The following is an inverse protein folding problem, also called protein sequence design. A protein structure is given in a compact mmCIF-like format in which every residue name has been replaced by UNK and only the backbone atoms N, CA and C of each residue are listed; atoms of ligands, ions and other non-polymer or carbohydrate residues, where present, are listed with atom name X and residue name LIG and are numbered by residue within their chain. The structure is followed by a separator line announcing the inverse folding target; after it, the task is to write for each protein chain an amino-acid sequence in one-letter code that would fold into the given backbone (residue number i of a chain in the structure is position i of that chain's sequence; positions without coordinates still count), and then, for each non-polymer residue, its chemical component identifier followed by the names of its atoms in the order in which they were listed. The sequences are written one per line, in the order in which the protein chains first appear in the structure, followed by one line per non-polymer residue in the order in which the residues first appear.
data_IF_880174494535
#
_entry.id   IF_880174494535
#
_cell.length_a   1.000
_cell.length_b   1.000
_cell.length_c   1.000
_cell.angle_alpha   90.00
_cell.angle_beta   90.00
_cell.angle_gamma   90.00
#
_symmetry.space_group_name_H-M   'P 1'
#
loop_
_entity.id
_entity.type
_entity.pdbx_description
1 polymer ?
#
# COMPACT_ATOMS: atom_id res chain seq x y z
N UNK A 1 -15.22 32.69 6.95
CA UNK A 1 -15.68 32.56 5.68
C UNK A 1 -14.72 32.02 4.63
N UNK A 2 -14.82 30.86 4.28
CA UNK A 2 -13.77 30.36 3.38
C UNK A 2 -13.91 31.54 1.63
N UNK A 3 -12.78 31.85 1.06
CA UNK A 3 -12.49 32.27 0.40
C UNK A 3 -12.46 31.04 -0.86
N UNK A 4 -13.09 31.62 -1.88
CA UNK A 4 -13.43 30.54 -2.77
C UNK A 4 -13.35 31.02 -4.55
N UNK A 5 -12.82 30.28 -5.31
CA UNK A 5 -12.83 30.61 -6.80
C UNK A 5 -14.07 30.14 -7.80
N UNK A 6 -14.55 30.64 -8.36
CA UNK A 6 -15.53 30.07 -9.16
C UNK A 6 -15.18 29.91 -10.43
N UNK A 7 -15.23 28.45 -11.02
CA UNK A 7 -15.18 27.41 -12.36
C UNK A 7 -15.88 26.69 -13.18
N UNK A 8 -16.32 27.69 -13.91
CA UNK A 8 -17.82 26.16 -14.43
C UNK A 8 -18.81 25.77 -13.66
N UNK A 9 -19.08 26.63 -12.73
CA UNK A 9 -20.35 26.54 -11.79
C UNK A 9 -19.43 25.57 -10.42
N UNK A 10 -18.69 25.08 -10.17
CA UNK A 10 -17.96 25.00 -8.72
C UNK A 10 -17.43 26.36 -8.22
N UNK A 11 -17.53 25.41 -6.53
CA UNK A 11 -17.09 27.25 -5.90
C UNK A 11 -15.75 26.43 -4.86
N UNK A 12 -14.50 26.50 -5.34
CA UNK A 12 -13.37 25.79 -5.07
C UNK A 12 -12.39 26.75 -3.70
N UNK A 13 -12.52 25.80 -2.36
CA UNK A 13 -11.56 26.67 -1.39
C UNK A 13 -10.08 27.14 -2.35
N UNK A 14 -10.05 28.19 -1.95
CA UNK A 14 -8.88 29.40 -2.08
C UNK A 14 -7.81 27.96 -2.70
N UNK A 15 -7.60 27.58 -1.31
CA UNK A 15 -6.13 26.74 -0.70
C UNK A 15 -6.11 25.52 -1.55
N UNK A 16 -7.21 24.94 -2.05
CA UNK A 16 -7.20 23.39 -3.36
C UNK A 16 -7.11 24.25 -4.54
N UNK A 17 -7.66 25.18 -4.80
CA UNK A 17 -7.70 25.82 -6.03
C UNK A 17 -6.24 25.99 -6.49
N UNK A 18 -5.19 26.80 -5.81
CA UNK A 18 -3.72 27.30 -5.46
C UNK A 18 -2.91 25.60 -5.55
N UNK A 19 -2.59 24.95 -4.67
CA UNK A 19 -2.48 23.73 -4.88
C UNK A 19 -2.42 22.81 -5.73
N UNK A 20 -3.75 22.88 -7.05
CA UNK A 20 -3.72 22.33 -8.28
C UNK A 20 -3.03 22.81 -9.05
N UNK A 21 -2.84 23.83 -8.91
CA UNK A 21 -2.62 24.96 -10.04
C UNK A 21 -1.10 25.19 -10.23
N UNK A 22 -0.32 25.80 -8.81
CA UNK A 22 0.54 25.51 -8.62
C UNK A 22 1.43 24.54 -8.01
N UNK A 23 1.15 23.48 -7.32
CA UNK A 23 1.92 21.95 -6.78
C UNK A 23 1.26 20.86 -7.94
N UNK A 24 0.22 20.64 -7.80
CA UNK A 24 -0.14 19.21 -8.67
C UNK A 24 -0.28 19.07 -9.54
N UNK A 25 -1.03 19.94 -10.94
CA UNK A 25 -0.70 19.90 -12.03
C UNK A 25 0.90 20.55 -13.11
N UNK A 26 1.51 21.50 -12.12
CA UNK A 26 2.61 21.59 -12.79
C UNK A 26 3.78 20.66 -12.95
N UNK A 27 3.95 19.92 -14.49
CA UNK A 27 4.77 18.93 -15.05
C UNK A 27 3.69 17.82 -15.32
N UNK A 28 2.26 17.72 -15.18
CA UNK A 28 1.78 16.98 -16.13
C UNK A 28 1.09 16.74 -16.96
N UNK A 29 1.03 18.17 -17.98
CA UNK A 29 0.58 18.29 -19.06
C UNK A 29 -0.71 18.86 -18.97
N UNK A 30 -1.57 18.88 -17.96
CA UNK A 30 -2.58 19.06 -17.41
C UNK A 30 -2.79 20.68 -17.34
N UNK A 31 -4.05 21.22 -17.91
CA UNK A 31 -3.84 22.71 -17.73
C UNK A 31 -5.17 22.73 -16.75
N UNK A 32 -5.16 23.64 -15.40
CA UNK A 32 -5.42 23.37 -14.14
C UNK A 32 -7.14 24.45 -14.85
N UNK A 33 -7.04 24.94 -15.84
CA UNK A 33 -8.62 25.18 -16.03
C UNK A 33 -9.48 24.69 -15.94
N UNK A 34 -9.13 23.55 -17.42
CA UNK A 34 -9.76 22.42 -17.89
C UNK A 34 -9.81 21.67 -16.97
N UNK A 35 -9.18 21.16 -16.40
CA UNK A 35 -9.02 19.84 -15.57
C UNK A 35 -10.45 20.23 -14.67
N UNK A 36 -10.43 21.50 -14.16
CA UNK A 36 -11.89 21.75 -13.25
C UNK A 36 -13.17 22.01 -13.54
N UNK A 37 -13.35 22.16 -15.16
CA UNK A 37 -14.20 22.27 -16.35
C UNK A 37 -14.49 20.94 -16.45
N UNK A 38 -13.53 19.82 -16.39
CA UNK A 38 -14.12 18.48 -16.67
C UNK A 38 -14.17 17.70 -15.33
N UNK A 39 -13.85 18.20 -14.34
CA UNK A 39 -14.26 17.86 -12.85
C UNK A 39 -15.60 18.27 -12.41
N UNK A 40 -15.74 19.15 -12.94
CA UNK A 40 -17.41 19.76 -12.75
C UNK A 40 -18.39 19.04 -13.44
N UNK A 41 -18.14 18.53 -14.77
CA UNK A 41 -18.91 17.86 -15.64
C UNK A 41 -19.16 16.42 -14.83
N UNK A 42 -17.94 15.93 -14.60
CA UNK A 42 -18.15 14.59 -13.52
C UNK A 42 -18.75 14.62 -12.47
N UNK A 43 -19.08 15.90 -11.48
CA UNK A 43 -19.26 16.02 -10.23
C UNK A 43 -21.09 16.44 -10.47
N UNK A 44 -20.96 17.32 -11.38
CA UNK A 44 -22.81 17.26 -11.82
C UNK A 44 -23.50 16.16 -12.26
N UNK A 45 -22.81 14.99 -13.14
CA UNK A 45 -23.07 13.76 -13.65
C UNK A 45 -23.34 12.60 -12.47
N UNK A 46 -22.27 12.85 -11.77
CA UNK A 46 -21.96 11.70 -10.84
C UNK A 46 -22.37 12.03 -9.43
N UNK A 47 -22.56 13.04 -8.74
CA UNK A 47 -23.01 13.18 -7.31
C UNK A 47 -24.44 12.85 -7.33
N UNK A 48 -25.64 13.36 -8.59
CA UNK A 48 -26.97 12.69 -8.10
C UNK A 48 -27.35 11.50 -7.75
N UNK A 49 -26.25 10.14 -8.54
CA UNK A 49 -26.08 8.80 -8.63
C UNK A 49 -25.68 8.32 -7.41
N UNK A 50 -24.77 9.15 -6.58
CA UNK A 50 -23.91 9.00 -5.72
C UNK A 50 -25.14 8.85 -4.14
N UNK A 51 -25.76 10.48 -4.12
CA UNK A 51 -26.68 11.06 -3.38
C UNK A 51 -28.17 9.20 -3.69
N UNK A 52 -28.26 9.35 -4.60
CA UNK A 52 -28.91 7.87 -4.81
C UNK A 52 -28.87 6.57 -4.67
N UNK A 53 -27.33 6.08 -4.37
CA UNK A 53 -26.93 5.26 -3.78
C UNK A 53 -26.90 4.95 -2.51
N UNK A 54 -26.24 6.29 -1.80
CA UNK A 54 -26.53 5.96 -0.27
C UNK A 54 -28.20 6.51 0.23
N UNK A 55 -29.37 7.29 -0.51
CA UNK A 55 -30.44 6.86 -0.22
C UNK A 55 -31.08 5.41 0.03
N UNK A 56 -30.35 4.23 -0.81
CA UNK A 56 -30.61 3.29 -1.56
C UNK A 56 -29.97 2.54 -0.06
N UNK A 57 -28.73 2.77 0.13
CA UNK A 57 -28.53 2.26 1.12
C UNK A 57 -29.63 2.19 3.03
N UNK A 58 -29.99 3.53 2.97
CA UNK A 58 -31.02 3.60 4.06
C UNK A 58 -32.22 3.35 3.72
N UNK A 59 -33.23 3.05 2.54
CA UNK A 59 -33.82 2.25 2.74
C UNK A 59 -34.24 1.22 2.62
N UNK A 60 -32.52 0.57 2.12
CA UNK A 60 -32.67 -0.91 2.87
C UNK A 60 -32.61 -1.33 4.08
N UNK A 61 -31.99 -0.49 4.89
CA UNK A 61 -31.61 -0.37 6.66
C UNK A 61 -33.06 -0.23 6.77
N UNK A 62 -33.96 0.53 6.49
CA UNK A 62 -35.28 1.00 7.02
C UNK A 62 -36.06 -0.65 7.21
N UNK A 63 -36.10 -1.66 5.67
CA UNK A 63 -36.64 -2.60 5.59
C UNK A 63 -36.08 -3.23 6.34
N UNK A 64 -34.50 -3.46 7.16
CA UNK A 64 -34.19 -4.57 7.74
C UNK A 64 -34.54 -4.27 8.76
N UNK A 65 -34.85 -2.85 9.15
CA UNK A 65 -35.16 -2.90 11.13
C UNK A 65 -36.82 -2.68 11.22
N UNK A 66 -37.80 -2.43 10.10
CA UNK A 66 -38.91 -3.17 10.04
C UNK A 66 -39.47 -4.54 9.88
N UNK A 67 -38.20 -5.36 9.71
CA UNK A 67 -38.37 -7.08 9.75
C UNK A 67 -38.26 -6.96 11.21
N UNK A 68 -36.85 -6.90 11.16
CA UNK A 68 -36.35 -6.99 12.95
C UNK A 68 -37.38 -6.66 13.82
N UNK A 69 -38.17 -5.60 13.74
CA UNK A 69 -39.35 -5.42 14.52
C UNK A 69 -40.97 -5.57 15.01
N UNK A 70 -40.47 -6.93 13.39
CA UNK A 70 -42.14 -7.41 13.59
C UNK A 70 -41.74 -8.93 13.83
N UNK A 71 -40.46 -9.43 13.55
CA UNK A 71 -40.06 -10.80 13.50
C UNK A 71 -39.59 -11.33 15.00
N UNK A 72 -38.20 -9.94 15.59
CA UNK A 72 -37.41 -10.46 16.50
C UNK A 72 -36.40 -11.10 15.56
N UNK A 73 -35.43 -11.45 16.00
CA UNK A 73 -34.44 -12.24 15.87
C UNK A 73 -34.17 -13.30 14.72
N UNK A 74 -33.89 -13.50 14.11
CA UNK A 74 -34.25 -14.55 12.60
C UNK A 74 -34.10 -16.23 13.39
N UNK A 75 -35.43 -16.71 13.66
CA UNK A 75 -35.30 -18.27 14.03
C UNK A 75 -35.16 -19.10 12.82
N UNK A 76 -35.91 -18.96 11.84
CA UNK A 76 -35.69 -19.83 10.62
C UNK A 76 -34.95 -18.57 9.48
N UNK A 77 -33.81 -19.15 9.50
CA UNK A 77 -33.10 -18.53 8.19
C UNK A 77 -33.25 -18.93 6.64
N UNK A 78 -34.41 -19.87 6.15
CA UNK A 78 -35.44 -19.73 4.74
C UNK A 78 -35.62 -18.50 4.49
N UNK A 79 -36.51 -18.34 5.71
CA UNK A 79 -37.25 -16.85 5.58
C UNK A 79 -36.74 -15.85 5.66
N UNK A 80 -35.59 -15.43 6.46
CA UNK A 80 -34.86 -14.60 6.19
C UNK A 80 -34.09 -14.26 5.00
N UNK A 81 -33.50 -15.23 4.40
CA UNK A 81 -33.05 -15.29 3.30
C UNK A 81 -34.15 -14.76 2.21
N UNK A 82 -35.20 -15.84 2.01
CA UNK A 82 -35.72 -15.10 1.23
C UNK A 82 -36.40 -13.56 1.46
N UNK A 83 -36.54 -13.07 2.65
CA UNK A 83 -36.50 -11.27 2.62
C UNK A 83 -35.40 -10.66 1.98
N UNK A 84 -34.37 -11.50 2.18
CA UNK A 84 -33.16 -10.16 1.93
C UNK A 84 -32.84 -10.37 0.31
N UNK A 85 -32.83 -11.07 -0.40
CA UNK A 85 -33.40 -11.78 -1.98
C UNK A 85 -34.65 -10.75 -2.35
N UNK A 86 -36.26 -10.52 -2.01
CA UNK A 86 -37.17 -9.81 -1.98
C UNK A 86 -37.07 -8.36 -2.12
N UNK A 87 -35.98 -8.19 -1.20
CA UNK A 87 -35.67 -6.81 -0.53
C UNK A 87 -34.75 -6.26 -1.67
N UNK A 88 -33.68 -7.22 -2.59
CA UNK A 88 -32.52 -6.78 -3.71
C UNK A 88 -30.97 -6.36 -2.55
N UNK A 89 -31.45 -7.22 -1.72
CA UNK A 89 -29.68 -6.84 -0.63
C UNK A 89 -28.81 -8.23 -1.28
N UNK A 90 -29.43 -9.31 -1.28
CA UNK A 90 -28.92 -10.60 -1.74
C UNK A 90 -29.47 -10.54 -3.48
N UNK A 91 -28.39 -10.33 -4.19
CA UNK A 91 -28.18 -10.24 -5.71
C UNK A 91 -28.29 -11.70 -6.22
N UNK A 92 -28.63 -11.85 -7.16
CA UNK A 92 -28.61 -13.47 -7.80
C UNK A 92 -26.99 -13.17 -8.49
N UNK A 93 -26.61 -14.37 -7.91
CA UNK A 93 -25.23 -15.02 -8.29
C UNK A 93 -24.84 -15.37 -9.70
N UNK A 94 -24.03 -14.75 -10.52
CA UNK A 94 -23.56 -14.91 -12.26
C UNK A 94 -22.79 -16.17 -12.39
N UNK A 95 -22.79 -16.89 -13.32
CA UNK A 95 -21.77 -17.84 -13.43
C UNK A 95 -20.40 -17.47 -13.57
N UNK A 96 -19.53 -18.60 -13.15
CA UNK A 96 -18.07 -18.02 -13.07
C UNK A 96 -17.54 -17.54 -13.99
N UNK A 97 -16.05 -16.80 -13.40
CA UNK A 97 -15.79 -16.03 -14.62
C UNK A 97 -14.02 -15.68 -14.05
N UNK A 98 -13.14 -14.97 -14.94
CA UNK A 98 -11.98 -14.90 -14.79
C UNK A 98 -11.97 -13.15 -14.17
N UNK A 99 -11.12 -12.47 -13.71
CA UNK A 99 -10.50 -11.35 -14.04
C UNK A 99 -9.90 -11.42 -15.11
N UNK A 100 -9.62 -9.90 -15.69
CA UNK A 100 -9.39 -9.84 -16.42
C UNK A 100 -7.77 -8.11 -16.35
N UNK A 101 -7.58 -8.01 -15.25
CA UNK A 101 -6.76 -7.08 -14.81
C UNK A 101 -5.68 -7.05 -15.34
N UNK A 102 -5.31 -5.94 -15.92
CA UNK A 102 -3.82 -6.28 -16.89
C UNK A 102 -2.81 -5.02 -16.48
N UNK A 103 -1.43 -4.98 -16.91
CA UNK A 103 -0.32 -4.06 -16.31
C UNK A 103 -0.24 -3.85 -14.52
N UNK A 104 -0.14 -4.88 -13.82
CA UNK A 104 -0.20 -5.25 -12.57
C UNK A 104 1.15 -5.63 -11.86
N UNK A 105 1.96 -4.60 -11.21
CA UNK A 105 3.23 -4.71 -10.58
C UNK A 105 3.42 -6.05 -9.73
N UNK A 106 4.54 -6.71 -9.76
CA UNK A 106 4.24 -8.14 -9.70
C UNK A 106 5.19 -7.95 -7.94
N UNK A 107 4.80 -7.07 -7.45
CA UNK A 107 4.28 -7.20 -5.95
C UNK A 107 3.17 -7.43 -5.53
N UNK A 108 2.25 -7.17 -6.27
CA UNK A 108 0.81 -7.79 -6.31
C UNK A 108 0.50 -8.69 -6.92
N UNK A 109 1.14 -9.01 -7.71
CA UNK A 109 0.42 -9.94 -9.07
C UNK A 109 1.31 -11.37 -8.66
N UNK A 110 2.35 -11.13 -8.50
CA UNK A 110 3.15 -12.44 -8.16
C UNK A 110 4.16 -12.78 -7.21
N UNK A 111 3.64 -11.73 -6.15
CA UNK A 111 5.06 -12.31 -4.88
C UNK A 111 3.77 -11.72 -3.69
N UNK A 112 3.77 -13.31 -2.54
CA UNK A 112 3.74 -12.96 -1.24
C UNK A 112 4.27 -12.30 -0.13
N UNK A 113 3.37 -11.07 0.35
CA UNK A 113 4.43 -10.38 1.47
C UNK A 113 3.98 -9.56 2.46
N UNK A 114 4.55 -8.73 3.15
CA UNK A 114 3.28 -7.58 3.87
C UNK A 114 3.52 -6.24 3.21
N UNK A 115 1.66 -6.10 3.47
CA UNK A 115 1.15 -4.68 3.46
C UNK A 115 1.20 -3.80 4.49
N UNK A 116 2.08 -2.85 4.06
CA UNK A 116 1.62 -1.60 5.45
C UNK A 116 0.27 -0.67 5.05
N UNK A 117 -0.38 -0.13 6.35
CA UNK A 117 -1.09 0.93 5.97
C UNK A 117 -0.68 1.87 6.82
N UNK A 118 -1.01 3.09 6.56
CA UNK A 118 0.15 4.14 6.98
C UNK A 118 -1.09 5.83 7.39
N UNK A 119 -1.41 6.34 7.73
CA UNK A 119 -1.86 7.87 7.67
C UNK A 119 -1.02 8.47 7.04
N UNK A 120 -1.45 9.16 5.26
CA UNK A 120 -1.18 9.89 4.38
C UNK A 120 -0.83 11.53 4.97
N UNK A 121 -1.11 12.02 6.22
CA UNK A 121 -1.51 13.06 6.29
C UNK A 121 0.09 13.14 7.26
N UNK A 122 0.62 12.16 7.72
CA UNK A 122 1.96 12.38 8.46
C UNK A 122 3.13 12.22 8.11
N UNK A 123 3.77 13.21 6.98
CA UNK A 123 4.93 12.85 6.10
C UNK A 123 6.27 11.76 7.46
N UNK A 124 6.23 12.30 8.18
CA UNK A 124 7.56 11.13 8.68
C UNK A 124 7.02 9.26 8.94
N UNK A 125 5.57 9.11 8.49
CA UNK A 125 5.14 8.17 8.13
C UNK A 125 4.55 7.25 7.42
N UNK A 126 4.70 8.50 6.55
CA UNK A 126 4.35 8.04 5.00
C UNK A 126 5.59 7.56 3.93
N UNK A 127 7.04 8.46 4.75
CA UNK A 127 8.02 8.17 4.55
C UNK A 127 8.89 6.90 4.44
N UNK A 128 8.66 6.44 6.04
CA UNK A 128 8.97 5.07 6.72
C UNK A 128 8.12 3.80 6.15
N UNK A 129 6.87 4.06 5.93
CA UNK A 129 6.32 3.48 5.14
C UNK A 129 6.94 2.78 3.86
N UNK A 130 6.96 3.95 2.69
CA UNK A 130 8.01 4.34 1.78
C UNK A 130 8.91 3.53 1.80
N UNK A 131 9.44 3.41 2.69
CA UNK A 131 10.95 2.91 2.97
C UNK A 131 11.05 1.50 3.37
N UNK A 132 10.28 1.06 3.98
CA UNK A 132 9.95 -0.07 4.47
C UNK A 132 9.86 -1.28 4.11
N UNK A 133 10.15 -1.27 2.63
CA UNK A 133 10.38 -2.38 1.90
C UNK A 133 11.92 -3.40 2.00
N UNK A 134 12.80 -2.44 3.06
CA UNK A 134 13.76 -3.45 3.27
C UNK A 134 14.34 -3.18 4.44
N UNK A 135 13.72 -4.03 5.33
CA UNK A 135 14.09 -4.00 6.76
C UNK A 135 15.21 -4.27 7.36
N UNK A 136 15.62 -3.85 8.71
CA UNK A 136 16.86 -4.92 9.35
C UNK A 136 16.09 -5.73 10.19
N UNK A 137 16.68 -6.58 10.21
CA UNK A 137 15.65 -8.15 11.04
C UNK A 137 16.71 -7.96 12.44
N UNK A 138 18.00 -7.35 12.32
CA UNK A 138 18.77 -7.41 13.42
C UNK A 138 17.92 -6.26 14.41
N UNK A 139 17.13 -5.19 14.04
CA UNK A 139 17.13 -4.19 14.44
C UNK A 139 15.43 -4.64 14.66
N UNK A 140 15.04 -5.46 13.95
CA UNK A 140 13.70 -5.78 14.27
C UNK A 140 13.46 -6.90 15.58
N UNK A 141 14.67 -7.52 15.57
CA UNK A 141 14.66 -8.49 16.28
C UNK A 141 15.01 -8.17 17.76
N UNK A 142 16.40 -7.19 18.01
CA UNK A 142 16.58 -6.77 19.04
C UNK A 142 15.84 -5.64 19.49
N UNK A 143 15.01 -5.05 19.04
CA UNK A 143 14.06 -3.79 19.30
C UNK A 143 12.77 -4.05 19.58
N UNK A 144 12.06 -5.47 19.58
CA UNK A 144 10.89 -5.94 20.31
C UNK A 144 11.07 -6.86 21.43
N UNK A 145 10.03 -7.34 21.59
CA UNK A 145 9.96 -8.44 22.46
C UNK A 145 9.71 -9.63 21.70
N UNK A 146 10.33 -9.88 20.45
CA UNK A 146 10.39 -11.00 20.18
C UNK A 146 11.55 -12.16 20.45
N UNK A 147 12.64 -11.38 20.65
CA UNK A 147 13.55 -11.78 21.35
C UNK A 147 13.26 -11.79 23.32
N UNK A 148 13.04 -12.31 23.79
CA UNK A 148 12.85 -12.42 25.76
C UNK A 148 14.12 -11.82 26.30
N UNK A 149 14.21 -11.23 27.24
CA UNK A 149 15.07 -10.16 27.84
C UNK A 149 15.14 -11.08 29.00
N UNK A 150 14.88 -12.21 29.11
CA UNK A 150 16.06 -13.29 30.61
C UNK A 150 16.87 -13.62 29.89
N UNK A 151 17.69 -13.84 31.18
CA UNK A 151 19.16 -14.04 31.37
C UNK A 151 20.32 -13.02 31.03
N UNK A 152 20.09 -11.84 31.59
CA UNK A 152 21.00 -11.04 31.37
C UNK A 152 20.66 -10.26 29.66
N UNK A 153 19.93 -10.56 28.90
CA UNK A 153 19.37 -10.12 27.71
C UNK A 153 18.70 -8.83 27.43
N UNK A 154 18.43 -7.78 28.57
CA UNK A 154 17.70 -6.79 28.70
C UNK A 154 17.98 -5.90 27.82
N UNK A 155 17.11 -5.14 26.87
CA UNK A 155 17.13 -3.71 26.51
C UNK A 155 18.12 -2.84 27.36
N UNK A 156 18.76 -2.20 26.65
CA UNK A 156 19.43 -0.54 27.28
C UNK A 156 19.84 -0.05 26.18
N UNK A 157 20.30 1.09 27.35
CA UNK A 157 20.28 2.30 26.34
C UNK A 157 21.63 2.20 25.48
N UNK A 158 22.83 1.76 25.78
CA UNK A 158 23.86 0.74 24.67
C UNK A 158 23.72 -0.80 24.44
N UNK A 159 24.44 -1.36 23.57
CA UNK A 159 24.48 -2.28 22.81
C UNK A 159 24.43 -3.28 24.05
N UNK A 160 23.79 -4.65 23.98
CA UNK A 160 24.10 -5.72 25.43
C UNK A 160 24.37 -7.13 24.29
N UNK A 161 25.91 -7.16 24.07
CA UNK A 161 26.42 -8.29 23.35
C UNK A 161 25.21 -9.70 23.75
N UNK A 162 24.81 -9.61 25.17
CA UNK A 162 24.16 -10.98 25.13
C UNK A 162 22.64 -11.09 24.63
N UNK A 163 22.35 -10.34 24.80
CA UNK A 163 20.76 -10.14 24.09
C UNK A 163 21.58 -9.97 22.31
N UNK A 164 22.52 -9.44 21.60
CA UNK A 164 22.98 -9.10 20.25
C UNK A 164 23.25 -10.57 20.08
N UNK A 165 24.06 -11.72 20.53
CA UNK A 165 24.17 -13.12 20.47
C UNK A 165 22.68 -13.81 20.34
N UNK A 166 22.03 -13.63 20.95
CA UNK A 166 20.52 -14.01 20.64
C UNK A 166 20.21 -14.08 19.46
N UNK A 167 19.88 -12.43 19.47
CA UNK A 167 19.17 -12.09 17.89
C UNK A 167 20.30 -12.62 16.47
N UNK A 168 21.69 -12.82 16.94
CA UNK A 168 22.61 -13.27 15.57
C UNK A 168 22.17 -14.57 15.51
N UNK A 169 22.00 -15.54 16.59
CA UNK A 169 21.50 -17.08 16.81
C UNK A 169 20.11 -17.27 15.98
N UNK A 170 19.41 -16.24 16.75
CA UNK A 170 17.87 -16.77 15.74
C UNK A 170 17.95 -16.46 13.96
N UNK A 171 19.11 -15.45 14.08
CA UNK A 171 18.80 -15.55 12.43
C UNK A 171 19.66 -16.17 11.86
N UNK A 172 20.92 -16.50 12.34
CA UNK A 172 21.54 -18.11 11.81
C UNK A 172 20.16 -19.30 11.64
N UNK A 173 19.77 -19.30 12.50
CA UNK A 173 18.40 -20.28 12.43
C UNK A 173 17.60 -20.07 11.05
N UNK A 174 17.16 -18.54 10.95
CA UNK A 174 16.17 -18.49 10.29
C UNK A 174 16.81 -18.54 8.72
N UNK A 175 18.22 -18.44 8.34
CA UNK A 175 19.49 -18.32 7.35
C UNK A 175 19.04 -19.72 6.99
N UNK A 176 19.04 -20.93 8.19
CA UNK A 176 18.97 -22.50 7.67
C UNK A 176 17.78 -23.06 7.56
N UNK A 177 16.66 -22.39 7.59
CA UNK A 177 15.55 -22.84 7.32
C UNK A 177 14.79 -22.10 6.01
N UNK A 178 15.46 -21.18 5.72
CA UNK A 178 15.14 -20.17 4.35
C UNK A 178 16.00 -20.71 3.26
N UNK A 179 17.15 -20.87 3.38
CA UNK A 179 18.36 -20.74 2.32
C UNK A 179 19.66 -21.63 2.57
N UNK A 180 19.33 -22.71 3.21
CA UNK A 180 20.36 -23.66 3.65
C UNK A 180 21.03 -23.95 3.04
N UNK A 181 22.00 -24.71 3.72
CA UNK A 181 23.36 -24.78 3.26
C UNK A 181 23.42 -26.62 2.49
N UNK A 182 24.44 -27.15 1.82
CA UNK A 182 24.63 -28.77 1.18
C UNK A 182 24.87 -29.08 2.03
N UNK A 183 26.09 -28.52 3.12
CA UNK A 183 26.45 -28.99 4.26
C UNK A 183 26.76 -27.97 5.22
N UNK A 184 26.84 -28.32 6.81
CA UNK A 184 26.44 -27.79 7.69
C UNK A 184 25.52 -26.51 8.12
N UNK A 185 25.97 -25.44 8.88
CA UNK A 185 24.75 -24.71 9.50
C UNK A 185 25.42 -23.00 9.09
N UNK A 186 24.38 -22.17 8.75
CA UNK A 186 24.76 -20.55 8.61
C UNK A 186 25.28 -20.30 10.37
N UNK A 187 25.15 -21.30 11.20
CA UNK A 187 26.09 -20.90 12.35
C UNK A 187 27.53 -20.85 12.68
N UNK A 188 27.81 -21.63 12.06
CA UNK A 188 29.29 -22.17 11.58
C UNK A 188 30.08 -21.46 10.60
N UNK A 189 29.59 -20.30 9.49
CA UNK A 189 30.62 -19.98 8.59
C UNK A 189 31.25 -19.08 9.25
N UNK A 190 32.28 -18.47 8.21
CA UNK A 190 33.24 -17.69 8.69
C UNK A 190 34.01 -17.15 7.92
N UNK A 191 33.38 -16.99 6.39
CA UNK A 191 33.12 -15.95 5.30
C UNK A 191 32.49 -16.37 4.47
N UNK A 192 32.38 -15.21 3.30
CA UNK A 192 31.52 -15.34 2.25
C UNK A 192 32.49 -15.10 1.25
N UNK A 193 32.08 -15.44 -0.39
CA UNK A 193 32.57 -15.15 -1.36
C UNK A 193 32.22 -15.35 -2.57
N UNK A 194 32.09 -14.86 -3.89
CA UNK A 194 31.66 -14.94 -4.73
C UNK A 194 32.27 -15.77 -6.04
N UNK A 195 32.68 -17.10 -6.49
CA UNK A 195 33.20 -17.80 -7.81
C UNK A 195 32.33 -18.14 -8.66
N UNK A 196 32.70 -17.51 -9.87
CA UNK A 196 32.45 -18.28 -11.14
C UNK A 196 30.80 -18.16 -10.99
N UNK A 197 30.36 -17.22 -10.32
CA UNK A 197 28.77 -16.62 -10.12
C UNK A 197 27.98 -17.80 -9.48
N UNK A 198 28.84 -18.30 -8.38
CA UNK A 198 27.97 -19.33 -7.05
C UNK A 198 28.15 -18.55 -6.12
N UNK A 199 27.44 -18.53 -5.18
CA UNK A 199 27.76 -18.16 -3.43
C UNK A 199 28.99 -19.23 -3.41
N UNK A 200 30.09 -19.15 -2.56
CA UNK A 200 30.85 -19.86 -1.70
C UNK A 200 30.33 -19.37 -0.10
N UNK A 201 29.85 -20.33 1.15
CA UNK A 201 29.82 -19.42 2.19
C UNK A 201 31.15 -20.51 3.31
N UNK A 202 31.71 -20.07 4.18
CA UNK A 202 33.20 -20.68 5.17
C UNK A 202 33.77 -20.84 4.12
N UNK A 203 35.19 -20.81 4.58
CA UNK A 203 36.47 -20.89 4.15
C UNK A 203 37.32 -22.15 4.03
N UNK A 204 37.94 -22.46 3.92
CA UNK A 204 39.39 -24.13 3.85
C UNK A 204 37.75 -24.94 4.07
N UNK A 205 38.38 -26.10 4.83
CA UNK A 205 37.76 -27.14 5.20
C UNK A 205 36.02 -27.02 5.67
N UNK A 206 36.06 -26.05 5.64
CA UNK A 206 34.19 -26.03 6.13
C UNK A 206 33.35 -24.93 4.74
N UNK A 207 34.19 -25.00 4.05
CA UNK A 207 33.87 -24.26 2.75
C UNK A 207 32.67 -24.84 1.89
N UNK A 208 31.30 -24.39 1.61
CA UNK A 208 30.03 -25.21 1.19
C UNK A 208 29.39 -24.39 0.40
N UNK A 209 28.03 -24.50 0.01
CA UNK A 209 27.04 -23.77 -0.78
C UNK A 209 26.05 -23.86 -0.49
N UNK A 210 25.46 -23.25 -0.58
CA UNK A 210 23.39 -23.20 -0.69
C UNK A 210 22.75 -24.19 -1.43
N UNK A 211 22.32 -25.37 -0.49
CA UNK A 211 21.84 -26.58 -0.92
C UNK A 211 21.04 -26.37 -2.25
N UNK A 212 20.34 -25.23 -2.65
CA UNK A 212 19.88 -24.91 -3.66
C UNK A 212 20.87 -23.44 -4.43
N UNK A 213 21.75 -23.45 -5.28
CA UNK A 213 22.36 -22.36 -5.85
C UNK A 213 21.19 -21.21 -6.77
N UNK A 214 20.23 -21.56 -7.39
CA UNK A 214 19.06 -20.42 -7.42
C UNK A 214 18.80 -19.72 -6.73
N UNK A 215 18.96 -19.82 -5.28
CA UNK A 215 18.41 -18.83 -4.07
C UNK A 215 19.81 -17.66 -4.21
N UNK A 216 21.06 -17.95 -4.87
CA UNK A 216 21.95 -16.79 -5.02
C UNK A 216 20.85 -15.97 -6.02
N UNK A 217 21.33 -14.44 -5.91
CA UNK A 217 20.63 -13.68 -6.43
C UNK A 217 21.32 -12.33 -6.91
N UNK A 218 22.58 -11.92 -5.90
CA UNK A 218 23.75 -11.41 -6.43
C UNK A 218 24.59 -11.07 -5.16
N UNK A 219 25.35 -9.75 -5.37
CA UNK A 219 26.05 -8.98 -4.74
C UNK A 219 26.75 -7.65 -4.56
N UNK A 220 27.27 -7.28 -3.90
CA UNK A 220 27.53 -5.47 -3.82
C UNK A 220 29.24 -5.69 -3.47
N UNK A 221 29.67 -5.18 -4.03
CA UNK A 221 31.24 -5.04 -3.67
C UNK A 221 32.05 -5.87 -4.31
N UNK A 222 33.15 -6.15 -4.01
CA UNK A 222 34.18 -7.16 -4.54
C UNK A 222 33.55 -8.49 -4.35
N UNK A 223 34.17 -9.13 -5.63
CA UNK A 223 33.31 -10.70 -5.37
C UNK A 223 34.44 -11.74 -3.83
N UNK A 224 36.15 -11.47 -4.10
CA UNK A 224 36.05 -11.99 -3.19
C UNK A 224 36.02 -11.74 -1.58
N UNK A 225 35.36 -10.52 -1.36
CA UNK A 225 34.95 -10.39 -0.10
C UNK A 225 33.66 -9.01 -0.57
N UNK A 226 32.74 -9.85 -0.31
CA UNK A 226 31.30 -8.99 -0.86
C UNK A 226 31.05 -7.78 0.62
N UNK A 227 30.57 -7.21 0.13
CA UNK A 227 30.00 -5.70 0.94
C UNK A 227 28.76 -6.47 1.17
N UNK A 228 28.08 -7.15 0.70
CA UNK A 228 26.92 -8.26 0.53
C UNK A 228 26.32 -8.32 -0.59
N UNK A 229 25.19 -9.69 -0.13
CA UNK A 229 25.24 -11.07 -0.55
C UNK A 229 23.59 -11.18 -1.07
N UNK A 230 23.12 -11.03 -1.73
CA UNK A 230 21.53 -11.34 -2.14
C UNK A 230 21.27 -12.52 -2.58
N UNK A 231 20.10 -12.50 -1.37
CA UNK A 231 19.33 -14.09 -1.73
C UNK A 231 18.24 -13.78 -1.92
N UNK A 232 17.56 -14.96 -2.37
CA UNK A 232 16.10 -15.31 -2.36
C UNK A 232 15.37 -16.59 -2.11
N UNK A 233 14.40 -16.39 -1.67
CA UNK A 233 13.49 -17.54 -1.41
C UNK A 233 11.52 -16.76 -1.46
N UNK A 234 10.87 -17.86 -2.12
CA UNK A 234 9.54 -17.78 -2.49
C UNK A 234 9.08 -16.50 -2.93
N UNK A 235 10.31 -15.78 -3.86
CA UNK A 235 10.12 -14.69 -4.41
C UNK A 235 10.67 -13.24 -3.58
N UNK A 236 11.08 -13.48 -2.68
CA UNK A 236 11.47 -12.85 -1.33
C UNK A 236 12.57 -12.40 -1.54
N UNK A 237 13.27 -11.27 -1.10
CA UNK A 237 15.15 -11.20 -1.41
C UNK A 237 15.21 -10.91 0.64
N UNK A 238 16.47 -11.58 0.52
CA UNK A 238 17.18 -11.61 1.69
C UNK A 238 18.74 -10.82 1.57
N UNK A 239 19.53 -9.54 2.18
CA UNK A 239 20.31 -9.08 2.05
C UNK A 239 20.70 -10.14 3.13
N UNK A 240 22.30 -10.44 3.35
CA UNK A 240 23.24 -10.82 4.31
C UNK A 240 24.04 -9.56 3.96
N UNK A 241 24.10 -7.96 4.98
CA UNK A 241 25.37 -7.30 4.94
C UNK A 241 26.75 -7.67 5.96
N UNK A 242 27.94 -7.28 5.16
CA UNK A 242 29.02 -7.96 5.31
C UNK A 242 29.86 -7.06 6.13
N UNK A 243 30.28 -6.49 7.05
CA UNK A 243 31.06 -5.42 7.77
C UNK A 243 31.72 -5.65 8.84
N UNK A 244 33.22 -5.82 8.91
CA UNK A 244 34.59 -6.64 9.85
C UNK A 244 34.25 -5.50 10.53
N UNK A 245 33.77 -3.82 10.31
CA UNK A 245 34.64 -2.95 11.06
C UNK A 245 33.57 -2.33 11.71
N UNK A 246 31.81 -3.14 11.81
CA UNK A 246 31.12 -2.73 12.50
C UNK A 246 31.10 -3.31 13.63
N UNK A 247 30.26 -2.58 14.55
CA UNK A 247 30.33 -2.51 15.88
C UNK A 247 29.90 -4.74 16.06
N UNK A 248 29.05 -4.87 15.54
CA UNK A 248 28.32 -6.26 15.66
C UNK A 248 29.15 -6.93 14.57
N UNK A 249 29.37 -6.88 13.08
CA UNK A 249 29.99 -7.80 12.34
C UNK A 249 31.85 -8.08 13.17
N UNK A 250 32.21 -7.07 13.39
CA UNK A 250 33.95 -7.61 13.96
C UNK A 250 33.77 -8.64 14.87
N UNK A 251 32.41 -8.94 15.54
CA UNK A 251 31.83 -10.09 16.46
C UNK A 251 31.99 -11.17 16.00
N UNK A 252 31.57 -11.06 14.38
CA UNK A 252 30.95 -12.32 13.69
C UNK A 252 32.08 -13.03 12.96
N UNK A 253 32.09 -14.21 13.14
CA UNK A 253 33.50 -15.02 12.05
C UNK A 253 33.36 -14.53 10.60
N UNK A 254 32.56 -14.91 10.08
CA UNK A 254 31.85 -14.29 9.04
C UNK A 254 32.08 -12.48 8.15
N UNK A 255 32.06 -11.62 9.32
CA UNK A 255 31.77 -10.10 9.28
C UNK A 255 30.15 -9.65 9.11
N UNK A 256 29.57 -10.39 9.33
CA UNK A 256 27.91 -10.63 9.33
C UNK A 256 27.59 -9.37 10.22
N UNK A 257 27.25 -8.17 9.49
CA UNK A 257 26.61 -6.78 10.51
C UNK A 257 25.23 -6.92 10.67
N UNK A 258 24.50 -7.37 9.70
CA UNK A 258 22.99 -7.49 9.54
C UNK A 258 22.49 -8.39 8.52
N UNK A 259 21.29 -8.51 8.70
CA UNK A 259 20.42 -9.57 7.47
C UNK A 259 19.19 -8.54 7.52
N UNK A 260 19.29 -8.18 6.17
CA UNK A 260 18.27 -7.17 5.79
C UNK A 260 17.20 -8.21 4.40
N UNK A 261 16.05 -7.99 5.70
CA UNK A 261 14.34 -8.57 4.32
C UNK A 261 14.26 -7.40 3.59
N UNK A 262 13.47 -8.37 2.73
CA UNK A 262 12.59 -7.21 1.60
C UNK A 262 11.46 -7.88 2.27
N UNK A 263 10.61 -7.19 3.07
CA UNK A 263 9.44 -7.02 3.88
C UNK A 263 8.50 -6.15 3.48
N UNK A 264 7.91 -4.91 3.48
CA UNK A 264 6.96 -4.36 2.68
C UNK A 264 6.47 -4.44 1.09
N UNK A 265 6.13 -5.03 0.84
CA UNK A 265 6.16 -5.22 -0.84
C UNK A 265 5.30 -4.45 -0.97
N UNK A 266 4.13 -3.80 -0.11
CA UNK A 266 2.86 -2.82 -0.74
C UNK A 266 2.63 -2.11 0.49
N UNK A 267 2.65 -0.59 0.54
CA UNK A 267 2.05 0.24 1.43
C UNK A 267 0.98 1.14 1.16
N UNK A 268 -0.47 0.80 1.75
CA UNK A 268 -1.28 1.59 1.76
C UNK A 268 -0.86 3.13 2.11
N UNK A 269 -1.00 4.05 1.57
CA UNK A 269 -1.08 5.53 1.90
C UNK A 269 -2.29 5.90 2.08
N UNK A 270 -2.74 6.41 3.05
CA UNK A 270 -4.10 6.52 3.66
C UNK A 270 -4.79 7.43 3.80
N UNK A 271 -6.14 7.73 2.95
CA UNK A 271 -6.84 9.14 3.39
C UNK A 271 -7.61 9.28 3.56
N UNK A 272 -8.21 7.69 4.20
CA UNK A 272 -9.73 7.72 5.29
C UNK A 272 -9.32 7.72 6.76
N UNK A 273 -9.59 5.94 7.32
CA UNK A 273 -9.64 5.91 8.87
C UNK A 273 -8.59 6.10 9.36
N UNK A 274 -7.18 6.27 9.23
CA UNK A 274 -6.37 6.96 9.89
C UNK A 274 -5.83 8.44 10.15
N UNK A 275 -6.65 9.37 9.12
CA UNK A 275 -6.76 10.56 9.01
C UNK A 275 -8.09 11.41 9.35
N UNK A 276 -7.51 12.79 10.16
CA UNK A 276 -9.01 13.24 10.25
C UNK A 276 -8.76 14.54 9.24
N UNK A 277 -9.49 14.84 8.30
CA UNK A 277 -9.22 15.65 7.14
C UNK A 277 -10.58 16.41 7.16
N UNK A 278 -10.95 17.13 7.39
CA UNK A 278 -12.65 17.40 7.67
C UNK A 278 -12.94 18.70 6.45
N UNK A 279 -11.63 19.49 6.28
CA UNK A 279 -12.10 20.70 5.01
C UNK A 279 -10.70 20.69 4.16
N UNK A 280 -10.81 22.09 3.54
CA UNK A 280 -9.79 21.54 2.41
C UNK A 280 -8.40 21.96 3.07
N UNK A 281 -8.01 22.81 3.78
CA UNK A 281 -6.63 22.64 4.57
C UNK A 281 -6.04 21.38 4.61
N UNK A 282 -6.91 20.66 5.94
CA UNK A 282 -6.45 19.29 5.76
C UNK A 282 -6.13 18.17 4.41
N UNK A 283 -7.15 18.82 3.25
CA UNK A 283 -7.46 17.99 2.14
C UNK A 283 -5.91 18.20 1.43
N UNK A 284 -5.41 19.15 1.29
CA UNK A 284 -4.45 19.87 0.53
C UNK A 284 -3.08 19.36 1.10
N UNK A 285 -3.27 19.22 2.76
CA UNK A 285 -1.61 18.47 3.48
C UNK A 285 -2.06 17.05 3.28
N UNK A 286 -3.35 16.09 3.27
CA UNK A 286 -2.88 15.23 2.64
C UNK A 286 -2.90 14.75 1.29
N UNK A 287 -3.33 15.50 -0.03
CA UNK A 287 -2.69 15.83 -1.28
C UNK A 287 -1.25 16.20 -1.50
N UNK A 288 -1.12 16.67 -0.54
CA UNK A 288 0.31 17.28 -0.98
C UNK A 288 1.49 15.95 -0.39
N UNK A 289 1.28 15.58 1.05
CA UNK A 289 2.13 14.30 0.62
C UNK A 289 1.92 13.57 -0.06
N UNK A 290 1.39 13.08 -0.58
CA UNK A 290 1.13 11.90 -1.64
C UNK A 290 1.45 12.67 -3.03
N UNK A 291 1.25 13.98 -3.16
CA UNK A 291 1.99 14.64 -4.07
C UNK A 291 3.89 14.23 -4.27
N UNK A 292 4.19 14.69 -3.02
CA UNK A 292 5.76 14.52 -2.34
C UNK A 292 6.08 13.24 -2.59
N UNK A 293 5.30 11.77 -2.72
CA UNK A 293 5.49 10.54 -2.65
C UNK A 293 5.94 9.98 -4.22
N UNK A 294 4.65 10.74 -5.39
CA UNK A 294 4.65 10.29 -6.51
C UNK A 294 5.78 11.54 -7.62
N UNK A 295 5.83 12.76 -6.79
CA UNK A 295 7.26 13.25 -7.53
C UNK A 295 8.43 12.55 -7.08
N UNK A 296 8.44 11.65 -5.73
CA UNK A 296 9.13 11.87 -5.02
C UNK A 296 10.80 12.61 -4.27
N UNK A 297 9.87 13.57 -4.30
CA UNK A 297 10.38 14.54 -3.49
C UNK A 297 9.94 15.15 -1.72
N UNK A 298 9.48 13.99 -1.18
CA UNK A 298 8.81 14.37 0.15
C UNK A 298 10.12 14.14 1.13
N UNK A 299 9.87 15.23 1.96
CA UNK A 299 11.20 15.07 2.84
C UNK A 299 10.60 15.41 3.93
N UNK A 300 11.27 14.69 5.35
CA UNK A 300 10.82 15.44 7.05
C UNK A 300 12.04 15.84 7.73
N UNK A 301 12.47 16.58 8.36
CA UNK A 301 13.28 16.89 9.26
C UNK A 301 12.84 16.20 10.59
N UNK A 302 13.51 14.90 11.28
CA UNK A 302 13.44 14.10 12.52
C UNK A 302 14.65 14.22 13.26
N UNK A 303 14.02 15.13 14.50
CA UNK A 303 15.06 15.22 15.42
C UNK A 303 14.85 13.86 16.40
N UNK A 304 16.48 13.01 16.45
CA UNK A 304 15.96 11.96 17.50
C UNK A 304 17.76 12.24 18.16
N UNK A 305 17.15 11.98 19.57
CA UNK A 305 18.49 11.99 20.33
C UNK A 305 19.33 13.38 20.70
N UNK A 306 18.76 14.59 20.42
CA UNK A 306 18.98 16.02 19.88
C UNK A 306 19.83 16.25 18.63
N UNK A 307 19.49 15.33 17.60
CA UNK A 307 20.44 15.20 16.04
C UNK A 307 19.08 15.28 15.32
N UNK A 308 19.61 16.49 14.29
CA UNK A 308 18.52 16.43 13.43
C UNK A 308 19.09 15.68 11.95
N UNK A 309 17.94 15.26 11.28
CA UNK A 309 18.77 14.66 9.65
C UNK A 309 17.31 14.87 8.96
N UNK A 310 17.61 15.04 7.65
CA UNK A 310 16.08 14.95 7.33
C UNK A 310 16.23 13.26 6.22
N UNK A 311 15.53 12.76 6.59
CA UNK A 311 14.79 11.91 6.13
C UNK A 311 13.96 12.13 4.56
N UNK A 312 14.44 11.02 3.60
CA UNK A 312 14.02 10.98 2.11
C UNK A 312 13.78 9.73 1.69
N UNK A 313 12.66 9.50 1.32
CA UNK A 313 12.71 8.65 0.12
C UNK A 313 13.80 7.77 -0.34
N UNK A 314 14.06 6.30 0.11
CA UNK A 314 15.62 5.73 -0.71
C UNK A 314 15.61 5.13 -1.83
N UNK A 315 16.60 5.44 -2.61
CA UNK A 315 17.19 4.75 -4.06
C UNK A 315 16.94 3.49 -4.37
N UNK A 316 16.49 3.38 -5.69
CA UNK A 316 16.50 1.39 -6.03
C UNK A 316 18.27 0.86 -5.62
N UNK A 317 17.86 -0.10 -5.19
CA UNK A 317 19.15 -1.01 -5.10
C UNK A 317 20.09 -1.49 -6.21
N UNK A 318 21.23 -1.71 -5.79
CA UNK A 318 22.01 -2.10 -6.83
C UNK A 318 22.74 -2.81 -6.38
N UNK A 319 22.97 -4.11 -7.44
CA UNK A 319 23.67 -5.36 -7.31
C UNK A 319 24.60 -5.67 -8.72
N UNK A 320 25.73 -6.59 -8.38
CA UNK A 320 26.16 -7.27 -9.19
C UNK A 320 25.05 -8.69 -9.58
N UNK A 321 24.91 -9.36 -10.35
CA UNK A 321 23.72 -10.50 -10.82
C UNK A 321 24.94 -11.66 -10.83
N UNK A 322 24.36 -12.67 -10.73
CA UNK A 322 25.27 -14.00 -10.92
C UNK A 322 25.95 -14.03 -12.22
N UNK A 323 25.32 -13.75 -12.91
CA UNK A 323 25.99 -13.58 -14.48
C UNK A 323 27.02 -12.42 -14.74
N UNK A 324 27.22 -11.62 -13.80
CA UNK A 324 28.36 -10.57 -13.79
C UNK A 324 27.76 -8.92 -14.60
N UNK A 325 25.89 -9.76 -14.79
CA UNK A 325 25.29 -8.02 -15.35
C UNK A 325 24.84 -7.63 -13.80
N UNK A 326 24.27 -6.29 -14.17
CA UNK A 326 23.49 -5.52 -13.45
C UNK A 326 22.04 -5.87 -12.96
N UNK A 327 21.67 -6.10 -11.46
CA UNK A 327 20.60 -5.77 -11.02
C UNK A 327 20.00 -4.87 -10.11
N UNK A 328 18.76 -4.21 -10.07
CA UNK A 328 17.94 -3.29 -10.13
C UNK A 328 17.35 -4.09 -8.91
N UNK A 329 17.11 -3.56 -7.93
CA UNK A 329 15.48 -3.72 -7.29
C UNK A 329 15.07 -2.86 -6.30
N UNK A 330 13.55 -2.27 -6.58
CA UNK A 330 12.97 -1.11 -6.11
C UNK A 330 13.52 -1.10 -4.82
N UNK A 331 14.03 0.05 -3.99
CA UNK A 331 14.24 0.41 -2.97
C UNK A 331 12.83 0.76 -1.87
N UNK A 332 11.86 0.99 -2.28
CA UNK A 332 10.96 1.35 -1.85
C UNK A 332 9.23 0.28 -1.94
N UNK A 333 8.67 0.36 -1.02
CA UNK A 333 7.50 -0.05 -1.11
C UNK A 333 6.47 0.23 -2.31
N UNK A 334 5.51 -0.76 -3.02
CA UNK A 334 4.60 -0.16 -3.72
C UNK A 334 3.33 0.52 -3.26
N UNK A 335 3.03 1.53 -3.50
CA UNK A 335 2.35 2.75 -2.70
C UNK A 335 0.70 2.59 -3.63
N UNK A 336 0.40 2.28 -3.03
CA UNK A 336 -1.36 2.43 -2.66
C UNK A 336 -2.30 3.51 -2.14
N UNK A 337 -3.17 4.33 -2.85
CA UNK A 337 -3.85 5.49 -2.08
C UNK A 337 -5.14 4.58 -1.37
N UNK A 338 -5.38 4.93 -0.39
CA UNK A 338 -6.90 4.74 0.09
C UNK A 338 -7.87 5.99 0.06
N UNK A 339 -8.24 6.45 -0.91
CA UNK A 339 -9.31 7.13 -1.13
C UNK A 339 -10.69 6.98 -0.41
N UNK A 340 -11.31 7.94 0.53
CA UNK A 340 -12.41 8.04 1.27
C UNK A 340 -13.58 6.90 0.03
N UNK A 341 -14.28 6.65 0.99
CA UNK A 341 -15.58 6.13 0.66
C UNK A 341 -17.11 6.45 -0.28
N UNK A 342 -17.72 6.36 -0.51
CA UNK A 342 -19.21 6.86 -1.08
C UNK A 342 -19.81 8.14 -0.24
N UNK A 343 -19.37 7.62 1.18
CA UNK A 343 -20.75 8.66 2.50
C UNK A 343 -20.31 9.98 2.09
N UNK A 344 -19.10 10.41 2.58
CA UNK A 344 -18.98 11.92 2.95
C UNK A 344 -19.19 13.12 1.92
N UNK A 345 -19.99 14.15 1.95
CA UNK A 345 -19.16 15.18 1.40
C UNK A 345 -18.05 16.08 1.93
N UNK A 346 -17.44 17.02 1.39
CA UNK A 346 -16.22 17.74 1.91
C UNK A 346 -16.98 19.58 1.79
N UNK A 347 -16.89 20.21 2.35
CA UNK A 347 -16.52 21.57 2.11
C UNK A 347 -15.41 22.42 0.95
N UNK A 348 -14.62 21.62 0.82
CA UNK A 348 -14.12 22.17 -0.15
C UNK A 348 -13.86 22.48 -1.32
N UNK A 349 -15.39 22.32 -1.85
CA UNK A 349 -16.01 22.51 -2.85
C UNK A 349 -17.42 22.33 -2.93
N UNK A 350 -17.62 23.10 -3.80
CA UNK A 350 -19.43 23.24 -3.64
C UNK A 350 -19.87 23.09 -5.04
N UNK A 351 -20.95 22.79 -5.43
CA UNK A 351 -21.09 22.89 -7.04
C UNK A 351 -22.17 23.64 -6.47
N UNK A 352 -22.79 23.79 -8.31
CA UNK A 352 -23.71 25.12 -9.06
C UNK A 352 -24.98 25.20 -7.84
N UNK A 353 -25.12 23.99 -7.61
CA UNK A 353 -26.64 24.45 -6.33
C UNK A 353 -26.31 24.48 -4.97
N UNK A 354 -24.75 25.12 -4.91
CA UNK A 354 -24.50 25.05 -3.93
C UNK A 354 -24.24 23.63 -2.57
N UNK A 355 -24.23 23.00 -2.84
CA UNK A 355 -24.15 21.73 -2.36
C UNK A 355 -22.40 21.34 -2.57
N UNK A 356 -21.99 20.60 -1.32
CA UNK A 356 -20.79 20.02 -0.89
C UNK A 356 -20.87 19.29 -2.03
N UNK A 357 -19.45 18.94 -2.49
CA UNK A 357 -19.43 17.58 -3.37
C UNK A 357 -18.77 16.32 -2.45
N UNK A 358 -19.45 15.44 -3.35
CA UNK A 358 -19.19 14.21 -2.85
C UNK A 358 -17.37 13.54 -2.30
N UNK A 359 -16.95 13.48 -1.11
CA UNK A 359 -15.58 13.40 -1.17
C UNK A 359 -14.78 12.32 -1.81
N UNK A 360 -15.03 10.89 -1.91
CA UNK A 360 -14.99 10.17 -2.74
C UNK A 360 -14.85 10.38 -4.36
N UNK A 361 -15.46 11.27 -4.86
CA UNK A 361 -15.47 11.82 -6.08
C UNK A 361 -13.98 12.57 -6.47
N UNK A 362 -14.00 13.52 -5.31
CA UNK A 362 -13.17 14.75 -5.88
C UNK A 362 -11.78 13.83 -5.25
N UNK A 363 -11.60 12.93 -4.27
CA UNK A 363 -10.35 12.50 -4.11
C UNK A 363 -9.87 11.55 -5.44
N UNK A 364 -10.87 10.82 -6.04
CA UNK A 364 -10.73 10.35 -7.62
C UNK A 364 -10.15 11.04 -8.20
N UNK A 365 -10.59 12.13 -8.46
CA UNK A 365 -9.39 13.08 -9.74
C UNK A 365 -8.44 13.59 -9.03
N UNK A 366 -8.48 14.08 -7.69
CA UNK A 366 -7.19 14.66 -7.42
C UNK A 366 -5.99 13.77 -6.97
N UNK A 367 -6.24 12.79 -6.42
CA UNK A 367 -5.33 11.54 -6.30
C UNK A 367 -4.45 11.13 -7.89
N UNK A 368 -5.46 11.06 -8.50
CA UNK A 368 -4.92 10.87 -10.16
C UNK A 368 -4.54 11.86 -10.75
N UNK A 369 -4.87 12.85 -10.53
CA UNK A 369 -4.06 13.81 -11.01
C UNK A 369 -2.21 13.65 -10.78
N UNK A 370 -2.42 13.50 -9.40
CA UNK A 370 -1.24 13.90 -8.85
C UNK A 370 -0.70 12.42 -9.28
N UNK A 371 -0.78 11.27 -9.57
CA UNK A 371 -0.19 9.95 -9.83
C UNK A 371 0.41 10.05 -11.36
N UNK A 372 -0.59 11.09 -11.97
CA UNK A 372 0.30 11.54 -13.38
C UNK A 372 2.10 11.51 -13.32
N UNK A 373 3.02 12.19 -12.12
CA UNK A 373 3.88 12.54 -11.75
C UNK A 373 4.57 11.17 -11.67
N UNK A 374 4.08 9.82 -11.43
CA UNK A 374 4.66 8.90 -11.69
C UNK A 374 4.07 7.65 -13.09
N UNK A 375 2.80 7.95 -13.36
CA UNK A 375 2.15 6.90 -14.20
C UNK A 375 1.69 7.86 -15.36
N UNK A 376 2.19 9.18 -15.34
CA UNK A 376 1.84 9.99 -17.00
C UNK A 376 2.65 9.59 -17.89
N UNK A 377 2.41 10.00 -19.23
CA UNK A 377 3.44 10.06 -20.64
C UNK A 377 4.74 10.11 -20.00
N UNK A 378 5.38 11.01 -18.77
CA UNK A 378 6.51 11.66 -18.40
C UNK A 378 6.94 11.41 -17.00
N UNK A 379 5.83 10.42 -16.55
CA UNK A 379 6.14 9.84 -15.21
C UNK A 379 7.14 9.23 -15.23
N UNK A 380 7.56 9.00 -13.99
CA UNK A 380 9.05 8.39 -13.52
C UNK A 380 8.93 7.19 -13.89
N UNK A 381 8.16 6.62 -13.34
CA UNK A 381 7.87 5.05 -13.41
C UNK A 381 8.23 4.61 -12.21
N UNK A 382 8.47 5.12 -11.17
CA UNK A 382 9.61 4.92 -9.75
C UNK A 382 8.41 4.46 -8.65
N UNK A 383 6.91 4.21 -8.83
CA UNK A 383 6.54 3.65 -7.85
C UNK A 383 5.56 2.42 -8.72
N UNK A 384 5.50 2.88 -9.61
CA UNK A 384 4.30 1.81 -11.23
C UNK A 384 5.52 1.57 -11.93
N UNK A 385 5.86 0.65 -11.93
CA UNK A 385 6.67 0.27 -13.55
C UNK A 385 5.62 -0.40 -14.73
N UNK A 386 4.29 -0.77 -14.36
CA UNK A 386 3.47 -1.21 -15.10
C UNK A 386 2.61 -0.25 -15.93
N UNK A 387 2.92 1.01 -14.84
CA UNK A 387 2.14 2.14 -15.66
C UNK A 387 0.88 2.29 -14.91
N UNK A 388 0.48 1.50 -13.46
CA UNK A 388 -0.82 1.71 -12.90
C UNK A 388 -1.15 2.64 -11.64
N UNK A 389 -1.91 3.15 -11.66
CA UNK A 389 -2.51 3.64 -10.21
C UNK A 389 -3.10 2.59 -9.49
N UNK A 390 -2.63 2.61 -8.41
CA UNK A 390 -3.38 1.49 -7.52
C UNK A 390 -4.41 2.13 -6.33
N UNK A 391 -5.26 2.14 -6.13
CA UNK A 391 -6.29 2.74 -5.16
C UNK A 391 -7.68 1.87 -4.94
N UNK A 392 -7.46 1.95 -3.40
CA UNK A 392 -7.97 1.16 -2.39
C UNK A 392 -9.50 1.74 -2.11
N UNK A 393 -11.09 1.11 -2.38
CA UNK A 393 -11.61 1.99 -2.49
C UNK A 393 -12.65 1.34 -1.16
N UNK A 394 -13.17 2.02 0.02
CA UNK A 394 -13.41 1.22 1.20
C UNK A 394 -14.76 1.63 1.41
N UNK A 395 -15.61 0.83 1.76
CA UNK A 395 -17.06 1.32 2.99
C UNK A 395 -18.32 0.99 1.00
N UNK A 396 -17.83 0.14 0.66
CA UNK A 396 -18.71 -0.45 -0.52
C UNK A 396 -19.72 -0.94 -0.27
N UNK A 397 -21.10 -1.24 -0.16
CA UNK A 397 -22.17 -1.59 -0.29
C UNK A 397 -22.84 -2.72 -1.18
N UNK A 398 -22.01 -3.98 -1.51
CA UNK A 398 -22.69 -4.44 -2.41
C UNK A 398 -22.35 -4.25 -4.16
N UNK A 399 -22.36 -4.97 -5.30
CA UNK A 399 -22.30 -4.98 -6.54
C UNK A 399 -22.06 -3.39 -7.45
N UNK A 400 -23.54 -2.67 -7.13
CA UNK A 400 -23.58 -1.75 -7.59
C UNK A 400 -22.57 -0.37 -7.29
N UNK A 401 -22.46 -0.59 -6.08
CA UNK A 401 -21.87 0.48 -5.58
C UNK A 401 -20.11 0.44 -5.77
N UNK A 402 -19.67 -0.98 -5.96
CA UNK A 402 -18.53 -1.08 -7.07
C UNK A 402 -18.36 -0.38 -8.25
N UNK A 403 -19.32 -1.16 -9.27
CA UNK A 403 -19.80 -0.47 -10.51
C UNK A 403 -19.47 0.66 -10.73
N UNK A 404 -20.09 1.41 -9.55
CA UNK A 404 -20.29 3.30 -9.68
C UNK A 404 -18.60 3.61 -9.30
N UNK A 405 -17.72 3.32 -8.44
CA UNK A 405 -16.61 3.34 -8.60
C UNK A 405 -15.92 3.29 -9.81
N UNK A 406 -16.25 2.18 -10.50
CA UNK A 406 -15.48 1.67 -12.02
C UNK A 406 -16.04 2.89 -12.57
N UNK A 407 -17.22 3.78 -12.75
CA UNK A 407 -17.79 4.77 -13.22
C UNK A 407 -16.95 6.15 -13.06
N UNK A 408 -16.91 6.50 -12.38
CA UNK A 408 -15.97 7.45 -11.47
C UNK A 408 -14.72 7.18 -12.17
N UNK A 409 -13.76 6.21 -11.95
CA UNK A 409 -12.50 5.87 -12.78
C UNK A 409 -12.74 5.90 -13.92
N UNK A 410 -13.26 5.25 -14.74
CA UNK A 410 -13.28 5.45 -16.03
C UNK A 410 -13.84 7.19 -16.31
N UNK A 411 -14.52 7.84 -15.49
CA UNK A 411 -14.62 9.25 -15.93
C UNK A 411 -13.19 10.32 -15.78
N UNK A 412 -12.59 10.07 -14.66
CA UNK A 412 -11.34 10.82 -14.21
C UNK A 412 -9.77 9.85 -15.38
N UNK A 413 -10.01 8.81 -15.51
CA UNK A 413 -9.19 8.70 -16.89
C UNK A 413 -9.26 9.59 -17.73
N UNK A 414 -10.69 9.54 -18.17
CA UNK A 414 -10.89 10.46 -19.17
C UNK A 414 -10.71 11.91 -19.66
N UNK A 415 -10.74 12.85 -18.15
CA UNK A 415 -10.23 13.72 -17.50
C UNK A 415 -8.94 13.92 -18.11
N UNK A 416 -7.91 13.30 -17.47
CA UNK A 416 -6.79 13.13 -17.45
C UNK A 416 -6.03 12.68 -18.28
N UNK A 417 -6.90 11.93 -19.52
CA UNK A 417 -5.91 11.32 -20.90
C UNK A 417 -5.38 10.27 -20.59
N UNK A 418 -5.23 9.64 -19.25
CA UNK A 418 -5.32 8.19 -18.72
C UNK A 418 -5.72 7.08 -19.66
N UNK A 419 -5.02 6.00 -20.61
CA UNK A 419 -5.74 5.10 -21.15
C UNK A 419 -6.39 4.46 -20.26
N UNK A 420 -7.57 3.91 -20.62
CA UNK A 420 -8.42 3.06 -19.31
C UNK A 420 -8.30 2.06 -19.07
N UNK A 421 -8.57 2.15 -17.86
CA UNK A 421 -8.21 1.05 -16.48
C UNK A 421 -7.02 0.95 -16.02
N UNK A 422 -6.37 2.30 -16.25
CA UNK A 422 -4.62 2.64 -15.69
C UNK A 422 -5.04 2.75 -14.11
N UNK A 423 -5.78 3.29 -13.73
CA UNK A 423 -6.75 3.13 -12.27
C UNK A 423 -7.47 1.85 -11.91
N UNK A 424 -6.47 1.23 -10.91
CA UNK A 424 -7.03 -0.71 -10.60
C UNK A 424 -7.39 0.44 -9.12
N UNK A 425 -8.12 -1.42 -8.98
CA UNK A 425 -9.16 -1.04 -7.77
C UNK A 425 -8.91 -2.10 -6.75
N UNK A 426 -8.44 -2.11 -4.93
CA UNK A 426 -8.43 -2.65 -4.49
C UNK A 426 -9.95 -2.22 -3.78
N UNK A 427 -10.88 -3.61 -3.69
CA UNK A 427 -12.07 -4.28 -2.90
C UNK A 427 -11.87 -4.01 -1.31
N UNK A 428 -12.39 -3.63 -0.68
CA UNK A 428 -12.65 -3.84 0.69
C UNK A 428 -13.66 -4.70 1.42
N UNK A 429 -13.77 -5.47 1.50
CA UNK A 429 -14.72 -6.82 1.72
C UNK A 429 -15.19 -6.72 3.68
N UNK A 430 -15.95 -5.42 3.64
CA UNK A 430 -15.64 -4.94 5.14
C UNK A 430 -17.31 -4.47 5.26
N UNK A 431 -18.13 -4.83 4.20
CA UNK A 431 -19.51 -3.91 4.55
C UNK A 431 -20.49 -5.19 3.83
N UNK A 432 -21.45 -5.77 4.80
CA UNK A 432 -21.96 -7.09 4.95
C UNK A 432 -22.98 -7.03 3.72
N UNK A 433 -23.33 -6.85 2.94
CA UNK A 433 -24.29 -6.27 1.45
C UNK A 433 -22.95 -6.66 0.65
N UNK A 434 -21.66 -5.92 0.80
CA UNK A 434 -20.27 -6.63 -0.32
C UNK A 434 -20.07 -8.33 0.06
N UNK A 435 -19.66 -8.28 1.46
CA UNK A 435 -19.48 -9.83 1.77
C UNK A 435 -20.63 -10.94 1.05
N UNK A 436 -21.69 -10.34 1.48
CA UNK A 436 -22.97 -11.96 0.68
C UNK A 436 -22.92 -11.61 -0.59
N UNK A 437 -22.32 -10.34 -1.61
CA UNK A 437 -22.53 -10.39 -2.60
C UNK A 437 -21.11 -10.59 -3.73
N UNK A 438 -20.02 -10.91 -2.44
CA UNK A 438 -19.20 -10.45 -3.01
C UNK A 438 -18.05 -11.04 -4.44
N UNK A 439 -18.85 -11.79 -5.21
CA UNK A 439 -18.40 -12.83 -6.61
C UNK A 439 -18.70 -11.38 -7.41
N UNK A 440 -20.16 -11.11 -7.60
CA UNK A 440 -20.61 -9.80 -8.41
C UNK A 440 -20.10 -8.64 -8.08
N UNK A 441 -19.86 -8.22 -6.72
CA UNK A 441 -18.76 -6.96 -6.97
C UNK A 441 -17.79 -7.14 -7.27
N UNK A 442 -16.93 -8.15 -7.06
CA UNK A 442 -15.73 -8.16 -8.34
C UNK A 442 -15.79 -8.17 -9.81
N UNK A 443 -17.03 -8.73 -10.06
CA UNK A 443 -17.80 -8.97 -11.52
C UNK A 443 -17.95 -7.46 -11.79
N UNK A 444 -18.12 -6.64 -11.56
CA UNK A 444 -18.16 -5.53 -11.72
C UNK A 444 -17.08 -4.50 -12.05
N UNK A 445 -15.89 -4.94 -11.12
CA UNK A 445 -14.82 -4.50 -11.17
C UNK A 445 -13.67 -5.60 -12.22
N UNK A 446 -13.88 -6.26 -12.58
CA UNK A 446 -13.55 -7.08 -13.59
C UNK A 446 -12.03 -7.01 -14.19
N UNK A 447 -12.24 -6.00 -14.78
CA UNK A 447 -10.85 -5.05 -15.47
C UNK A 447 -9.74 -4.54 -14.42
N UNK A 448 -10.06 -4.35 -13.41
CA UNK A 448 -9.94 -3.54 -12.55
C UNK A 448 -8.80 -3.41 -11.13
N UNK A 449 -9.87 -5.01 -10.41
CA UNK A 449 -9.62 -4.94 -8.97
C UNK A 449 -7.74 -5.70 -9.09
N UNK A 450 -7.49 -5.45 -7.84
CA UNK A 450 -5.79 -6.05 -7.66
C UNK A 450 -6.19 -6.62 -6.47
N UNK A 451 -6.92 -6.77 -5.50
CA UNK A 451 -7.16 -7.62 -4.44
C UNK A 451 -8.39 -7.37 -3.52
N UNK A 452 -8.61 -7.99 -3.01
CA UNK A 452 -10.18 -8.27 -2.07
C UNK A 452 -9.37 -8.47 -0.45
N UNK A 453 -9.75 -7.15 0.25
CA UNK A 453 -9.12 -7.66 1.61
C UNK A 453 -10.56 -7.40 3.06
N UNK A 454 -10.08 -8.43 3.77
CA UNK A 454 -11.28 -8.70 4.62
C UNK A 454 -11.08 -7.40 5.97
N UNK A 455 -11.79 -6.02 5.33
CA UNK A 455 -11.84 -4.99 6.40
C UNK A 455 -12.47 -5.62 7.82
N UNK A 456 -12.54 -6.34 8.82
CA UNK A 456 -12.97 -6.82 9.39
C UNK A 456 -13.62 -6.46 10.66
N UNK A 457 -13.05 -5.42 10.86
CA UNK A 457 -13.24 -4.00 12.03
C UNK A 457 -14.32 -3.48 11.47
N UNK A 458 -14.80 -2.32 10.49
CA UNK A 458 -15.47 -2.04 9.69
C UNK A 458 -16.91 -3.46 9.54
N UNK A 459 -15.81 -4.32 9.01
CA UNK A 459 -17.37 -5.44 8.98
C UNK A 459 -18.46 -6.23 10.47
N UNK A 460 -17.42 -5.45 11.20
CA UNK A 460 -17.77 -5.76 12.63
C UNK A 460 -19.19 -4.92 12.76
N UNK A 461 -18.89 -3.27 12.84
CA UNK A 461 -19.43 -2.47 13.31
C UNK A 461 -20.74 -2.50 11.89
N UNK A 462 -20.80 -2.81 10.76
CA UNK A 462 -21.66 -3.24 10.23
C UNK A 462 -22.07 -4.13 10.16
N UNK A 463 -22.29 -5.35 10.49
CA UNK A 463 -23.09 -6.38 11.10
C UNK A 463 -23.92 -5.99 12.42
N UNK A 464 -23.06 -5.16 13.38
CA UNK A 464 -23.72 -4.49 14.62
C UNK A 464 -25.45 -3.47 14.32
N UNK A 465 -24.39 -2.63 12.88
CA UNK A 465 -25.86 -2.14 12.47
C UNK A 465 -26.51 -2.49 11.96
N UNK A 466 -26.52 -3.70 10.51
CA UNK A 466 -27.66 -4.25 9.92
C UNK A 466 -28.58 -4.84 10.91
N UNK A 467 -28.40 -5.28 11.87
CA UNK A 467 -28.69 -6.10 13.04
C UNK A 467 -29.26 -5.48 14.30
N UNK A 468 -29.46 -4.36 14.39
CA UNK A 468 -29.50 -3.48 15.67
C UNK A 468 -31.42 -3.63 15.90
#
# INVERSE_FOLDING_TARGET
MTDRIEIAGLQIARELHDFVAEEAAVGTGIDPEKFWEGFSAIVHDLAPKNRALLAKRDAMQERLDDWYRANGAPVDMEVYRTFLEEIGYLVPEGPAFSVSTENVDPEIAVVAGPQLVVPVMNARYALNAANARWGSLYDALYGTDAIPETGGAERGKTFNPTRGAKVIAWVRDFLDQSVPLTTGKWAGINGLSVANGALKVGEGAGATTLADPKQFAGYRGDAATPEAVLLVKNGLHIEIVVDHASQIGKTDAAGIADVVLEAALTTIQDCEDSVAAVDAEDKVVVYRNWLGLMKGDLAEEITKAGKSFVRKLNPDRRYTAPNGGQLLLPGRSLMLVRNVGHLMTNPAILDRDGNEVPEGIMDAALTALIALHDVGDNGRRANSRAGSMYVVKPKMHGPEEVGFAVEIFDRVEALLGMAKNTIKMGIMDEERRTTVNLKEAIRAARERVVFINTGFLDRTGDEIHTSM
#
